data_IF_682800873828
#
_entry.id   IF_682800873828
#
_cell.length_a   1.000
_cell.length_b   1.000
_cell.length_c   1.000
_cell.angle_alpha   90.00
_cell.angle_beta   90.00
_cell.angle_gamma   90.00
#
_symmetry.space_group_name_H-M   'P 1'
#
loop_
_entity.id
_entity.type
_entity.pdbx_description
1 polymer ?
#
# COMPACT_ATOMS: atom_id res chain seq x y z
N UNK A 1 -25.14 17.02 24.61
CA UNK A 1 -24.16 17.45 24.26
C UNK A 1 -23.77 17.41 23.05
N UNK A 2 -23.29 18.59 21.80
CA UNK A 2 -22.64 18.31 20.93
C UNK A 2 -21.12 17.99 20.92
N UNK A 3 -20.70 17.54 20.31
CA UNK A 3 -19.26 17.58 19.96
C UNK A 3 -19.01 17.95 18.33
N UNK A 4 -17.46 18.02 18.46
CA UNK A 4 -17.06 18.97 17.00
C UNK A 4 -15.68 18.10 17.21
N UNK A 5 -15.08 17.40 15.69
CA UNK A 5 -14.46 16.74 15.65
C UNK A 5 -13.97 17.05 14.36
N UNK A 6 -12.51 17.10 14.50
CA UNK A 6 -11.74 17.86 13.10
C UNK A 6 -10.92 16.69 12.64
N UNK A 7 -10.95 16.39 11.04
CA UNK A 7 -10.07 15.56 10.39
C UNK A 7 -9.08 15.97 9.72
N UNK A 8 -7.80 15.76 9.61
CA UNK A 8 -7.09 16.18 8.54
C UNK A 8 -6.77 15.00 7.82
N UNK A 9 -7.07 15.51 6.50
CA UNK A 9 -6.70 14.71 5.20
C UNK A 9 -5.23 15.02 4.90
N UNK A 10 -4.02 14.70 4.40
CA UNK A 10 -3.26 15.10 3.78
C UNK A 10 -3.50 14.94 2.16
N UNK A 11 -2.86 15.56 1.42
CA UNK A 11 -3.33 15.43 0.25
C UNK A 11 -1.70 15.59 -0.66
N UNK A 12 -1.81 14.88 -2.25
CA UNK A 12 -1.24 14.75 -3.42
C UNK A 12 -1.20 15.64 -4.17
N UNK A 13 -2.24 16.39 -3.89
CA UNK A 13 -2.54 17.51 -4.82
C UNK A 13 -1.64 18.74 -5.36
N UNK A 14 -1.49 19.36 -6.51
CA UNK A 14 -0.92 20.53 -6.53
C UNK A 14 -2.20 21.39 -6.04
N UNK A 15 -1.56 22.93 -5.39
CA UNK A 15 -2.44 24.30 -5.17
C UNK A 15 -3.71 24.09 -6.38
N UNK A 16 -3.02 23.79 -8.05
CA UNK A 16 -3.99 24.29 -8.65
C UNK A 16 -5.31 23.90 -8.91
N UNK A 17 -5.53 22.93 -8.13
CA UNK A 17 -6.69 21.85 -8.10
C UNK A 17 -7.67 21.42 -7.25
N UNK A 18 -7.33 22.38 -5.91
CA UNK A 18 -7.83 22.72 -4.10
C UNK A 18 -9.12 23.17 -4.50
N UNK A 19 -9.55 24.14 -5.82
CA UNK A 19 -10.96 24.13 -5.92
C UNK A 19 -11.47 22.99 -6.78
N UNK A 20 -10.81 21.92 -7.89
CA UNK A 20 -11.58 21.16 -8.39
C UNK A 20 -11.94 20.15 -7.55
N UNK A 21 -11.10 20.30 -6.63
CA UNK A 21 -11.66 19.00 -6.01
C UNK A 21 -12.33 19.15 -4.78
N UNK A 22 -12.79 20.46 -4.14
CA UNK A 22 -13.90 20.91 -3.53
C UNK A 22 -15.50 20.93 -4.69
N UNK A 23 -15.06 21.51 -6.19
CA UNK A 23 -15.81 20.99 -6.91
C UNK A 23 -16.93 19.39 -7.31
N UNK A 24 -15.68 18.86 -7.35
CA UNK A 24 -15.92 16.92 -7.68
C UNK A 24 -16.66 16.70 -5.94
N UNK A 25 -15.98 17.46 -4.97
CA UNK A 25 -16.98 16.15 -3.69
C UNK A 25 -18.09 17.31 -3.86
N UNK A 26 -18.49 18.57 -3.86
CA UNK A 26 -19.67 19.24 -3.60
C UNK A 26 -20.65 18.30 -5.12
N UNK A 27 -20.12 18.48 -6.47
CA UNK A 27 -20.65 17.93 -7.44
C UNK A 27 -21.42 15.98 -7.19
N UNK A 28 -20.49 15.19 -6.99
CA UNK A 28 -20.40 13.92 -7.45
C UNK A 28 -20.61 13.25 -5.55
N UNK A 29 -20.58 14.00 -4.36
CA UNK A 29 -20.83 13.48 -3.04
C UNK A 29 -22.09 14.20 -2.70
N UNK A 30 -22.06 15.88 -2.23
CA UNK A 30 -22.95 16.75 -1.62
C UNK A 30 -24.22 16.66 -2.53
N UNK A 31 -23.98 17.24 -3.79
CA UNK A 31 -25.23 17.13 -4.15
C UNK A 31 -26.39 15.99 -4.47
N UNK A 32 -26.02 14.84 -4.64
CA UNK A 32 -26.77 13.70 -4.95
C UNK A 32 -26.94 12.69 -3.54
N UNK A 33 -26.03 13.28 -2.40
CA UNK A 33 -26.67 12.99 -0.98
C UNK A 33 -27.69 13.76 -0.39
N UNK A 34 -28.31 13.19 1.01
CA UNK A 34 -29.26 14.07 1.59
C UNK A 34 -28.73 14.95 2.78
N UNK A 35 -28.24 16.16 1.71
CA UNK A 35 -27.36 17.55 2.14
C UNK A 35 -28.13 18.51 1.70
N UNK A 36 -28.30 19.22 2.94
CA UNK A 36 -28.89 20.31 2.61
C UNK A 36 -28.26 21.81 3.28
N UNK A 37 -28.54 22.98 2.92
CA UNK A 37 -27.80 24.46 3.42
C UNK A 37 -26.02 24.62 2.74
N UNK A 38 -25.97 23.68 1.16
CA UNK A 38 -24.73 23.61 0.97
C UNK A 38 -24.29 25.09 0.31
N UNK A 39 -23.44 25.86 1.17
CA UNK A 39 -22.95 26.92 0.36
C UNK A 39 -21.25 26.59 0.37
N UNK A 40 -20.39 27.24 -1.02
CA UNK A 40 -19.13 27.09 -1.44
C UNK A 40 -18.94 28.64 -1.29
N UNK A 41 -17.88 29.09 -0.23
CA UNK A 41 -17.08 30.17 -0.63
C UNK A 41 -15.73 30.02 -1.06
N UNK A 42 -14.96 30.46 -1.66
CA UNK A 42 -13.60 30.35 -2.13
C UNK A 42 -13.32 28.53 -2.53
N UNK A 43 -12.10 28.49 -1.08
CA UNK A 43 -11.82 27.00 -0.92
C UNK A 43 -12.70 26.22 0.24
N UNK A 44 -13.73 27.22 0.97
CA UNK A 44 -14.59 26.08 1.79
C UNK A 44 -16.10 25.86 1.40
N UNK A 45 -16.30 24.59 1.91
CA UNK A 45 -17.45 23.95 1.84
C UNK A 45 -18.39 24.38 3.24
N UNK A 46 -19.87 24.41 3.43
CA UNK A 46 -20.18 24.20 4.56
C UNK A 46 -21.71 23.29 3.86
N UNK A 47 -22.10 22.72 4.73
CA UNK A 47 -23.36 21.59 4.42
C UNK A 47 -23.89 21.41 5.85
N UNK A 48 -25.17 20.58 5.87
CA UNK A 48 -25.69 20.17 6.40
C UNK A 48 -26.87 19.04 5.75
N UNK A 49 -26.73 18.09 6.97
CA UNK A 49 -26.78 17.06 6.77
C UNK A 49 -28.07 16.25 8.02
N UNK A 50 -29.51 15.76 7.62
CA UNK A 50 -30.61 15.79 8.31
C UNK A 50 -30.75 14.25 8.51
N UNK A 51 -31.13 13.79 9.32
CA UNK A 51 -31.15 12.51 9.89
C UNK A 51 -32.60 12.72 10.82
N UNK A 52 -33.62 11.61 10.45
CA UNK A 52 -34.48 11.47 11.57
C UNK A 52 -34.20 11.53 13.26
N UNK A 53 -32.80 11.48 13.28
CA UNK A 53 -32.44 11.37 14.81
C UNK A 53 -31.52 12.39 14.92
N UNK A 54 -31.06 13.26 14.03
CA UNK A 54 -30.35 14.92 14.48
C UNK A 54 -30.00 15.55 12.92
N UNK A 55 -28.60 16.06 13.63
CA UNK A 55 -28.39 17.07 12.48
C UNK A 55 -26.89 17.03 12.87
N UNK A 56 -26.40 16.99 11.70
CA UNK A 56 -24.38 17.28 11.60
C UNK A 56 -24.43 18.91 11.06
N UNK A 57 -23.60 19.64 11.60
CA UNK A 57 -23.15 20.34 10.53
C UNK A 57 -21.35 19.90 10.11
N UNK A 58 -21.45 20.27 8.84
CA UNK A 58 -20.26 20.12 8.38
C UNK A 58 -19.51 21.44 7.33
N UNK A 59 -18.14 21.48 7.61
CA UNK A 59 -17.29 21.77 7.03
C UNK A 59 -15.92 22.02 6.15
N UNK A 60 -15.89 21.99 4.94
CA UNK A 60 -14.66 21.94 4.01
C UNK A 60 -14.03 22.17 4.10
N UNK A 61 -12.59 22.45 4.29
CA UNK A 61 -11.47 23.35 3.49
C UNK A 61 -10.71 23.12 3.48
N UNK A 62 -10.61 23.54 1.95
CA UNK A 62 -9.26 23.25 1.20
C UNK A 62 -8.16 23.59 1.47
N UNK A 63 -6.86 23.18 1.21
CA UNK A 63 -5.52 23.40 1.57
C UNK A 63 -4.62 22.07 1.02
N UNK A 64 -3.26 22.33 1.64
CA UNK A 64 -2.62 21.46 1.56
C UNK A 64 -2.52 20.11 2.35
N UNK A 65 -3.06 20.17 3.66
CA UNK A 65 -4.01 19.75 4.68
C UNK A 65 -5.48 20.01 4.37
N UNK A 66 -6.66 19.09 3.67
CA UNK A 66 -8.06 19.53 3.57
C UNK A 66 -8.44 19.04 5.22
N UNK A 67 -9.08 20.07 5.63
CA UNK A 67 -9.93 19.70 6.96
C UNK A 67 -11.48 19.48 6.48
N UNK A 68 -11.58 18.76 7.52
CA UNK A 68 -13.20 18.48 7.44
C UNK A 68 -13.62 18.82 9.17
N UNK A 69 -14.41 19.49 9.21
CA UNK A 69 -15.29 19.75 10.58
C UNK A 69 -16.52 19.00 10.98
N UNK A 70 -17.09 18.05 11.71
CA UNK A 70 -18.14 17.92 11.75
C UNK A 70 -19.17 18.32 13.58
N UNK A 71 -19.51 18.95 13.45
CA UNK A 71 -20.34 19.15 14.81
C UNK A 71 -21.65 18.29 14.90
N UNK A 72 -21.67 17.52 15.79
CA UNK A 72 -22.69 16.80 16.16
C UNK A 72 -23.03 16.28 17.22
N UNK A 73 -24.15 15.44 17.78
CA UNK A 73 -24.51 15.13 19.42
C UNK A 73 -24.14 13.89 19.18
N UNK A 74 -23.73 13.29 20.10
CA UNK A 74 -22.24 12.30 20.87
C UNK A 74 -23.93 11.13 20.32
N UNK A 75 -25.19 11.28 19.61
CA UNK A 75 -25.72 9.54 19.04
C UNK A 75 -25.15 9.31 17.75
N UNK A 76 -25.01 10.40 17.27
CA UNK A 76 -24.54 10.29 15.58
C UNK A 76 -23.46 10.25 15.26
N UNK A 77 -22.52 10.00 16.15
CA UNK A 77 -20.96 9.72 16.02
C UNK A 77 -20.79 8.80 14.96
N UNK A 78 -21.48 7.71 14.67
CA UNK A 78 -21.04 6.53 13.75
C UNK A 78 -21.55 7.17 12.60
N UNK A 79 -22.54 8.18 12.45
CA UNK A 79 -23.02 9.02 10.85
C UNK A 79 -21.93 9.81 10.75
N UNK A 80 -21.58 10.73 11.59
CA UNK A 80 -20.25 11.30 11.17
C UNK A 80 -19.23 10.94 10.98
N UNK A 81 -18.72 9.39 11.35
CA UNK A 81 -17.92 9.26 10.63
C UNK A 81 -17.70 8.52 9.46
N UNK A 82 -19.06 7.97 9.24
CA UNK A 82 -19.16 7.89 7.79
C UNK A 82 -19.22 9.04 6.67
N UNK A 83 -19.73 10.27 7.59
CA UNK A 83 -19.65 11.41 6.43
C UNK A 83 -18.22 11.65 6.45
N UNK A 84 -17.14 11.52 6.93
CA UNK A 84 -16.21 11.72 7.03
C UNK A 84 -15.41 10.60 6.04
N UNK A 85 -15.26 9.33 6.13
CA UNK A 85 -15.03 8.24 5.61
C UNK A 85 -15.20 8.24 3.80
N UNK A 86 -16.88 8.83 3.69
CA UNK A 86 -17.45 9.35 1.66
C UNK A 86 -16.62 10.71 1.72
N UNK A 87 -15.90 11.36 2.27
CA UNK A 87 -15.28 12.54 1.82
C UNK A 87 -13.86 12.25 1.42
N UNK A 88 -13.57 11.53 2.54
CA UNK A 88 -12.24 10.54 2.07
C UNK A 88 -12.03 9.88 0.87
N UNK A 89 -12.76 9.21 0.82
CA UNK A 89 -12.89 8.31 -0.59
C UNK A 89 -13.03 9.08 -1.67
N UNK A 90 -14.10 9.89 -1.64
CA UNK A 90 -14.38 11.07 -3.26
C UNK A 90 -12.60 11.87 -3.00
N UNK A 91 -12.29 12.02 -1.64
CA UNK A 91 -10.57 12.71 -2.51
C UNK A 91 -9.40 11.74 -2.70
N UNK A 92 -9.46 10.40 -2.61
CA UNK A 92 -8.73 9.94 -2.84
C UNK A 92 -9.21 9.00 -3.85
N UNK A 93 -10.50 9.34 -4.56
CA UNK A 93 -11.12 8.94 -6.27
C UNK A 93 -10.43 10.26 -6.96
N UNK A 94 -10.50 11.12 -6.87
CA UNK A 94 -10.19 12.65 -7.25
C UNK A 94 -8.44 12.52 -7.71
N UNK A 95 -7.83 11.99 -6.95
CA UNK A 95 -6.52 11.56 -6.49
C UNK A 95 -5.79 10.79 -7.03
N UNK A 96 -6.49 9.24 -7.17
CA UNK A 96 -6.32 8.48 -8.53
C UNK A 96 -6.52 9.06 -9.85
N UNK A 97 -7.54 9.85 -10.07
CA UNK A 97 -7.39 9.85 -11.36
C UNK A 97 -6.50 10.99 -11.96
N UNK A 98 -6.33 12.22 -10.97
CA UNK A 98 -4.79 12.92 -11.26
C UNK A 98 -3.81 11.89 -11.73
N UNK A 99 -3.50 11.14 -10.50
CA UNK A 99 -2.23 10.27 -11.02
C UNK A 99 -1.98 9.80 -11.92
N UNK A 100 -3.24 9.41 -12.74
CA UNK A 100 -3.32 8.75 -14.24
C UNK A 100 -2.73 9.76 -15.06
N UNK A 101 -2.73 10.98 -14.68
CA UNK A 101 -2.33 12.21 -15.73
C UNK A 101 -0.88 12.87 -15.11
N UNK A 102 -0.40 11.99 -14.28
CA UNK A 102 0.63 12.78 -13.62
C UNK A 102 1.78 12.20 -14.12
N UNK A 103 3.25 12.88 -14.35
CA UNK A 103 4.29 12.84 -15.17
C UNK A 103 5.03 12.87 -14.44
N UNK A 104 5.78 11.31 -13.36
CA UNK A 104 6.80 11.51 -12.44
C UNK A 104 8.14 11.38 -13.23
N UNK A 105 9.22 11.65 -11.97
CA UNK A 105 10.57 11.58 -12.11
C UNK A 105 11.19 11.58 -11.02
N UNK A 106 11.47 10.36 -10.71
CA UNK A 106 12.25 10.47 -9.23
C UNK A 106 13.53 9.99 -9.42
N UNK A 107 14.56 10.04 -8.74
CA UNK A 107 16.23 10.11 -8.59
C UNK A 107 16.66 9.83 -7.35
N UNK A 108 17.46 9.02 -7.15
CA UNK A 108 18.26 9.24 -5.66
C UNK A 108 19.45 9.67 -5.55
N UNK A 109 19.72 10.31 -4.91
CA UNK A 109 21.34 11.20 -4.76
C UNK A 109 22.47 10.08 -5.17
N UNK A 110 23.93 10.59 -5.89
CA UNK A 110 24.59 9.96 -5.89
C UNK A 110 24.53 8.56 -7.22
N UNK A 111 24.17 8.18 -7.57
CA UNK A 111 23.31 6.77 -8.53
C UNK A 111 23.40 7.63 -9.69
N UNK A 112 23.81 6.40 -10.47
CA UNK A 112 23.96 6.70 -12.10
C UNK A 112 22.08 6.75 -12.76
N UNK A 113 21.47 7.81 -13.58
CA UNK A 113 20.57 7.56 -14.18
C UNK A 113 20.04 5.97 -14.72
N UNK A 114 18.94 5.43 -13.59
CA UNK A 114 18.51 4.71 -14.42
C UNK A 114 17.68 4.70 -15.39
N UNK A 115 17.24 4.09 -16.64
CA UNK A 115 16.08 4.64 -17.46
C UNK A 115 15.27 3.82 -16.99
N UNK A 116 13.41 4.46 -16.82
CA UNK A 116 12.54 4.45 -16.34
C UNK A 116 12.25 3.07 -17.65
N UNK A 117 12.40 1.37 -17.54
CA UNK A 117 11.93 0.74 -18.87
C UNK A 117 10.15 0.84 -18.82
N UNK A 118 10.12 0.96 -20.01
CA UNK A 118 9.13 1.18 -20.71
C UNK A 118 8.26 -0.39 -19.80
N UNK A 119 6.89 -0.69 -19.38
CA UNK A 119 6.33 -1.67 -19.09
C UNK A 119 6.74 -2.68 -20.10
N UNK A 120 7.81 -3.59 -20.00
CA UNK A 120 7.82 -4.78 -21.40
C UNK A 120 6.57 -5.40 -20.70
N UNK A 121 6.57 -5.97 -21.97
CA UNK A 121 5.55 -7.10 -21.32
C UNK A 121 5.91 -8.87 -20.70
N UNK A 122 7.48 -8.72 -20.23
CA UNK A 122 7.86 -9.85 -19.33
C UNK A 122 7.96 -8.45 -17.80
N UNK A 123 8.03 -7.43 -17.96
CA UNK A 123 8.01 -6.29 -16.91
C UNK A 123 6.45 -6.53 -16.15
N UNK A 124 5.33 -6.59 -17.09
CA UNK A 124 3.92 -6.45 -16.07
C UNK A 124 3.80 -8.47 -15.63
N UNK A 125 4.40 -9.25 -16.49
CA UNK A 125 4.38 -10.98 -16.07
C UNK A 125 5.26 -10.43 -14.40
N UNK A 126 5.89 -10.02 -14.40
CA UNK A 126 6.96 -9.84 -13.00
C UNK A 126 6.10 -8.90 -12.27
N UNK A 127 5.18 -7.91 -12.65
CA UNK A 127 4.37 -7.01 -11.58
C UNK A 127 3.02 -7.89 -11.29
N UNK A 128 2.92 -9.25 -11.76
CA UNK A 128 2.42 -10.23 -11.96
C UNK A 128 2.70 -11.01 -10.36
N UNK A 129 4.10 -11.13 -9.92
CA UNK A 129 4.60 -11.70 -8.83
C UNK A 129 4.27 -10.81 -7.92
N UNK A 130 4.02 -9.35 -8.01
CA UNK A 130 3.90 -8.44 -6.82
C UNK A 130 1.92 -8.34 -7.14
N UNK A 131 1.22 -8.83 -8.26
CA UNK A 131 -0.08 -8.90 -8.08
C UNK A 131 -0.89 -9.50 -7.44
N UNK A 132 -1.36 -9.61 -6.51
CA UNK A 132 -3.01 -10.26 -5.83
C UNK A 132 -2.85 -11.51 -5.72
N UNK A 133 -2.63 -12.64 -6.94
CA UNK A 133 -3.09 -13.68 -7.34
C UNK A 133 -1.55 -14.58 -7.63
N UNK A 134 -1.05 -14.82 -6.17
CA UNK A 134 0.06 -16.10 -6.42
C UNK A 134 -1.02 -17.64 -7.12
N UNK A 135 -1.84 -17.52 -7.19
CA UNK A 135 -2.65 -18.74 -7.35
C UNK A 135 -2.48 -19.89 -8.51
N UNK A 136 -2.02 -18.26 -9.85
CA UNK A 136 -1.80 -19.20 -11.02
C UNK A 136 -0.04 -20.39 -10.92
N UNK A 137 0.87 -19.49 -10.01
CA UNK A 137 2.54 -20.09 -9.93
C UNK A 137 2.05 -21.11 -8.76
N UNK A 138 1.41 -20.88 -7.56
CA UNK A 138 0.83 -22.07 -6.74
C UNK A 138 0.12 -23.61 -7.69
N UNK A 139 -0.74 -22.99 -8.20
CA UNK A 139 -1.47 -24.13 -9.07
C UNK A 139 -0.58 -25.15 -9.99
N UNK A 140 0.35 -23.88 -10.80
CA UNK A 140 1.63 -24.84 -11.75
C UNK A 140 2.59 -25.75 -10.85
N UNK A 141 3.01 -25.07 -10.00
CA UNK A 141 3.59 -25.78 -8.97
C UNK A 141 3.13 -26.96 -8.33
N UNK A 142 1.83 -26.54 -8.16
CA UNK A 142 1.22 -28.14 -7.70
C UNK A 142 1.05 -29.42 -8.46
N UNK A 143 0.64 -29.17 -9.65
CA UNK A 143 0.86 -30.02 -10.69
C UNK A 143 2.28 -30.89 -10.81
N UNK A 144 3.75 -29.76 -11.19
CA UNK A 144 4.88 -30.55 -11.12
C UNK A 144 4.91 -30.95 -9.78
N UNK A 145 4.99 -30.97 -8.79
CA UNK A 145 4.85 -31.56 -7.84
C UNK A 145 4.52 -32.93 -7.76
N UNK A 146 3.54 -33.04 -8.09
CA UNK A 146 2.44 -34.26 -7.93
C UNK A 146 3.56 -34.77 -8.94
N UNK A 147 3.79 -34.69 -10.19
CA UNK A 147 4.07 -35.41 -10.96
C UNK A 147 5.98 -36.17 -11.00
N UNK A 148 6.59 -35.05 -10.36
CA UNK A 148 8.06 -35.56 -9.61
C UNK A 148 7.53 -36.44 -8.70
N UNK A 149 7.19 -36.43 -8.07
CA UNK A 149 6.77 -37.10 -6.45
C UNK A 149 6.49 -38.39 -7.06
N UNK A 150 5.54 -38.78 -7.93
CA UNK A 150 5.05 -39.73 -9.05
C UNK A 150 6.36 -40.64 -9.69
N UNK A 151 7.10 -39.63 -10.32
CA UNK A 151 8.05 -40.33 -10.95
C UNK A 151 9.86 -40.50 -9.60
N UNK A 152 9.98 -39.81 -9.01
CA UNK A 152 11.23 -39.99 -7.94
C UNK A 152 11.06 -40.54 -6.39
N UNK A 153 9.19 -40.84 -6.05
CA UNK A 153 9.41 -40.68 -4.72
C UNK A 153 9.68 -39.83 -4.06
N UNK A 154 10.15 -40.29 -2.48
CA UNK A 154 10.23 -40.05 -1.34
C UNK A 154 11.58 -38.87 -1.71
N UNK A 155 12.32 -39.47 -2.62
CA UNK A 155 13.40 -38.25 -2.93
C UNK A 155 13.17 -37.21 -3.72
N UNK A 156 12.00 -37.02 -4.03
CA UNK A 156 11.50 -35.72 -4.87
C UNK A 156 11.12 -34.69 -4.41
N UNK A 157 10.74 -35.74 -2.76
CA UNK A 157 10.22 -34.38 -1.20
C UNK A 157 11.16 -33.89 -1.03
N UNK A 158 12.02 -34.34 -0.55
CA UNK A 158 13.67 -33.69 0.20
C UNK A 158 14.13 -33.01 -0.80
N UNK A 159 14.60 -33.60 -2.18
CA UNK A 159 14.71 -32.39 -2.90
C UNK A 159 14.28 -31.14 -3.38
N UNK A 160 12.87 -31.12 -3.26
CA UNK A 160 11.81 -29.82 -3.72
C UNK A 160 12.12 -29.28 -2.34
N UNK A 161 12.16 -29.50 -0.61
CA UNK A 161 12.09 -29.10 0.18
C UNK A 161 13.88 -28.10 -0.19
N UNK A 162 14.80 -29.42 -0.16
CA UNK A 162 16.02 -28.27 0.05
C UNK A 162 15.67 -26.77 -1.13
N UNK A 163 15.55 -27.35 -2.51
CA UNK A 163 15.72 -26.27 -3.29
C UNK A 163 14.84 -25.26 -3.14
N UNK A 164 13.58 -25.44 -1.96
CA UNK A 164 12.96 -24.30 -1.74
C UNK A 164 12.93 -23.12 -0.64
N UNK A 165 13.82 -24.04 0.31
CA UNK A 165 14.85 -23.71 1.83
C UNK A 165 15.88 -22.64 0.76
N UNK A 166 16.46 -23.40 -0.30
CA UNK A 166 17.44 -22.23 -0.67
C UNK A 166 17.16 -21.46 -1.43
N UNK A 167 16.03 -21.03 -1.92
CA UNK A 167 15.67 -20.10 -2.41
C UNK A 167 14.81 -18.99 -1.27
N UNK A 168 14.36 -19.64 -0.24
CA UNK A 168 14.48 -18.75 1.28
C UNK A 168 15.88 -18.14 1.68
N UNK A 169 16.93 -18.55 1.79
CA UNK A 169 17.49 -18.53 1.82
C UNK A 169 18.37 -17.45 1.34
N UNK A 170 17.86 -17.46 0.08
CA UNK A 170 18.66 -16.42 -1.13
C UNK A 170 17.94 -15.06 -1.30
N UNK A 171 16.63 -15.50 -0.84
CA UNK A 171 15.57 -14.15 -1.00
C UNK A 171 15.97 -12.51 -1.08
N UNK A 172 16.63 -12.13 -0.31
CA UNK A 172 17.28 -10.95 0.31
C UNK A 172 17.95 -10.56 -1.08
N UNK A 173 18.68 -11.46 -2.06
CA UNK A 173 19.23 -11.36 -2.81
C UNK A 173 19.16 -11.02 -4.10
N UNK A 174 17.46 -12.08 -3.98
CA UNK A 174 16.64 -11.72 -5.65
C UNK A 174 16.21 -10.74 -5.14
N UNK A 175 15.49 -10.37 -4.39
CA UNK A 175 14.58 -9.29 -4.23
C UNK A 175 15.49 -7.70 -4.57
N UNK A 176 16.53 -7.75 -4.08
CA UNK A 176 18.28 -6.96 -4.10
C UNK A 176 17.79 -6.59 -5.85
N UNK A 177 17.57 -7.49 -6.90
CA UNK A 177 17.42 -7.60 -7.99
C UNK A 177 16.47 -6.61 -8.48
N UNK A 178 15.56 -6.86 -8.35
CA UNK A 178 14.11 -6.65 -8.52
C UNK A 178 14.24 -4.79 -8.18
N UNK A 179 14.47 -4.60 -7.83
CA UNK A 179 14.75 -2.13 -7.37
C UNK A 179 15.93 -2.03 -8.48
N UNK A 180 15.57 -0.79 -8.91
CA UNK A 180 16.80 -0.18 -9.41
C UNK A 180 17.32 0.48 -8.78
N UNK A 181 17.14 1.13 -7.50
CA UNK A 181 18.02 1.83 -6.79
C UNK A 181 18.58 0.91 -6.02
N UNK A 182 19.63 0.52 -4.85
CA UNK A 182 20.20 0.81 -3.39
C UNK A 182 20.36 2.23 -2.60
N UNK A 183 19.53 2.48 -1.71
CA UNK A 183 19.33 3.40 -1.04
C UNK A 183 20.59 3.26 0.65
N UNK A 184 21.48 3.57 0.70
CA UNK A 184 22.57 3.79 1.64
C UNK A 184 22.55 5.31 2.25
N UNK A 185 23.01 5.13 3.76
CA UNK A 185 23.59 6.61 4.12
C UNK A 185 24.44 7.83 3.53
N UNK A 186 25.01 7.10 2.50
CA UNK A 186 25.75 7.90 1.49
C UNK A 186 25.27 8.83 0.46
N UNK A 187 23.54 8.12 -0.16
CA UNK A 187 22.56 8.36 -0.66
C UNK A 187 20.91 8.09 -0.20
N UNK A 188 21.11 9.19 1.02
CA UNK A 188 20.15 8.42 1.63
C UNK A 188 18.73 9.39 1.23
N UNK A 189 18.31 9.92 0.35
CA UNK A 189 17.32 11.19 -0.04
C UNK A 189 17.10 10.49 -1.61
N UNK A 190 15.28 10.19 -1.86
CA UNK A 190 14.72 10.36 -2.79
C UNK A 190 14.25 11.17 -3.55
N UNK A 191 14.58 12.00 -4.67
CA UNK A 191 13.96 13.41 -5.08
C UNK A 191 12.83 12.95 -5.94
N UNK A 192 12.01 13.43 -5.61
CA UNK A 192 10.09 13.55 -7.03
C UNK A 192 9.71 14.55 -7.35
N UNK A 193 9.57 14.42 -8.52
CA UNK A 193 8.81 15.50 -9.26
C UNK A 193 8.63 15.29 -9.94
N UNK A 194 6.99 15.84 -9.66
CA UNK A 194 5.68 15.51 -10.21
C UNK A 194 5.19 16.98 -11.08
N UNK A 195 4.14 16.17 -12.47
CA UNK A 195 3.45 17.40 -13.11
C UNK A 195 2.64 16.84 -13.15
N UNK A 196 1.10 17.17 -12.45
CA UNK A 196 -0.19 16.83 -12.64
C UNK A 196 -0.94 17.93 -13.57
N UNK A 197 -0.78 17.14 -14.76
CA UNK A 197 -1.39 17.77 -16.04
C UNK A 197 -2.67 17.72 -16.29
N UNK A 198 -3.62 18.84 -16.60
CA UNK A 198 -5.07 18.23 -17.34
C UNK A 198 -5.20 17.40 -18.60
N UNK A 199 -5.91 16.70 -18.64
CA UNK A 199 -6.16 15.64 -19.33
C UNK A 199 -5.74 15.60 -20.57
N UNK A 200 -6.21 16.64 -21.03
CA UNK A 200 -5.59 16.89 -22.94
C UNK A 200 -4.34 17.33 -22.43
N UNK A 201 -3.81 18.08 -21.66
CA UNK A 201 -2.08 18.48 -22.02
C UNK A 201 -1.59 16.89 -21.63
N UNK A 202 -1.87 16.13 -20.93
CA UNK A 202 -1.28 15.03 -20.93
C UNK A 202 -1.31 14.03 -22.08
N UNK A 203 -2.32 13.87 -22.73
CA UNK A 203 -2.49 13.18 -24.01
C UNK A 203 -1.76 13.53 -24.68
N UNK A 204 -1.50 15.02 -25.20
CA UNK A 204 -0.71 15.78 -25.66
C UNK A 204 0.95 15.21 -26.08
N UNK A 205 1.00 15.26 -24.46
CA UNK A 205 2.43 15.43 -23.89
C UNK A 205 2.65 13.79 -24.42
N UNK A 206 1.98 12.87 -24.07
CA UNK A 206 2.19 11.21 -24.48
C UNK A 206 2.44 11.44 -25.99
N UNK A 207 1.41 11.50 -26.83
CA UNK A 207 1.06 11.82 -28.19
C UNK A 207 2.67 12.46 -28.95
N UNK A 208 3.08 13.47 -28.70
CA UNK A 208 4.12 14.25 -28.75
C UNK A 208 5.07 13.90 -28.36
N UNK A 209 6.02 13.38 -27.60
CA UNK A 209 7.00 12.69 -26.82
C UNK A 209 7.44 11.66 -27.11
N UNK A 210 6.40 10.99 -27.01
CA UNK A 210 6.84 8.84 -27.11
C UNK A 210 7.33 8.75 -26.23
N UNK A 211 7.61 7.41 -25.94
CA UNK A 211 8.45 6.70 -24.66
C UNK A 211 9.95 6.82 -24.62
N UNK A 212 10.44 7.17 -25.90
CA UNK A 212 11.72 7.58 -25.70
C UNK A 212 12.57 9.06 -25.51
N UNK A 213 11.80 10.30 -25.50
CA UNK A 213 11.64 11.28 -24.83
C UNK A 213 11.34 11.56 -23.75
N UNK A 214 10.47 10.79 -23.15
CA UNK A 214 10.56 10.80 -21.59
C UNK A 214 12.05 10.41 -20.55
N UNK A 215 12.73 9.69 -21.57
CA UNK A 215 14.05 9.31 -21.14
C UNK A 215 14.90 10.41 -21.27
N UNK A 216 14.76 10.76 -22.39
CA UNK A 216 15.57 12.06 -22.83
C UNK A 216 15.88 13.22 -21.78
N UNK A 217 14.07 13.52 -21.98
CA UNK A 217 13.56 14.59 -20.74
C UNK A 217 14.45 14.18 -19.29
N UNK A 218 14.47 13.30 -18.65
CA UNK A 218 14.59 12.78 -17.65
C UNK A 218 15.86 13.03 -17.46
N UNK A 219 17.19 12.22 -18.29
CA UNK A 219 18.51 12.83 -18.91
C UNK A 219 19.06 14.11 -18.65
N UNK A 220 18.39 14.97 -18.94
CA UNK A 220 18.52 16.36 -19.27
C UNK A 220 18.17 17.47 -18.04
N UNK A 221 17.58 16.31 -17.51
CA UNK A 221 16.74 16.92 -15.81
C UNK A 221 17.87 16.74 -15.26
N UNK A 222 18.53 15.61 -15.15
CA UNK A 222 19.70 15.31 -14.02
C UNK A 222 20.51 15.92 -14.80
N UNK A 223 21.21 15.93 -15.68
CA UNK A 223 21.90 16.45 -16.29
C UNK A 223 22.47 18.26 -15.74
N UNK A 224 21.20 18.71 -15.49
CA UNK A 224 20.98 20.14 -15.05
C UNK A 224 21.24 20.47 -13.90
N UNK A 225 20.74 19.33 -13.09
CA UNK A 225 20.83 18.98 -11.77
C UNK A 225 21.86 18.41 -10.92
N UNK A 226 21.55 17.28 -10.99
CA UNK A 226 22.52 16.28 -10.17
C UNK A 226 23.74 16.36 -10.45
N UNK A 227 23.71 16.04 -11.88
CA UNK A 227 25.65 15.84 -11.88
C UNK A 227 26.36 17.15 -11.85
N UNK A 228 25.68 18.31 -11.48
CA UNK A 228 26.36 19.17 -10.30
C UNK A 228 25.97 19.51 -8.69
N UNK A 229 25.80 17.86 -8.77
CA UNK A 229 25.41 17.90 -7.10
C UNK A 229 24.25 18.93 -6.12
N UNK A 230 23.75 19.08 -6.88
CA UNK A 230 22.32 19.93 -6.46
C UNK A 230 20.65 19.34 -6.66
N UNK A 231 19.99 18.84 -6.03
CA UNK A 231 19.17 18.36 -6.15
C UNK A 231 18.09 18.88 -6.86
N UNK A 232 17.30 18.37 -8.19
CA UNK A 232 16.58 18.32 -8.88
C UNK A 232 15.17 19.20 -8.41
N UNK A 233 15.06 20.68 -8.80
CA UNK A 233 14.23 21.04 -8.56
C UNK A 233 12.68 21.34 -9.98
N UNK A 234 11.47 21.84 -9.59
CA UNK A 234 10.70 22.01 -10.41
C UNK A 234 11.11 22.88 -11.73
N UNK A 235 12.18 24.21 -11.32
CA UNK A 235 12.79 25.04 -12.19
C UNK A 235 13.52 24.16 -13.20
N UNK A 236 13.97 23.48 -12.62
CA UNK A 236 15.05 22.87 -14.15
C UNK A 236 14.24 21.85 -14.90
N UNK A 237 13.33 20.90 -13.75
CA UNK A 237 12.74 19.84 -14.91
C UNK A 237 11.18 20.94 -15.83
N UNK A 238 11.09 22.07 -15.18
CA UNK A 238 10.11 23.16 -16.22
C UNK A 238 11.36 23.37 -17.43
N UNK A 239 12.09 24.17 -17.19
CA UNK A 239 13.40 24.46 -18.13
C UNK A 239 13.60 23.35 -19.40
N UNK A 240 13.92 22.37 -19.11
CA UNK A 240 13.78 20.89 -19.78
C UNK A 240 12.61 20.59 -20.69
N UNK A 241 11.61 20.71 -19.95
CA UNK A 241 10.16 20.40 -20.87
C UNK A 241 10.22 21.39 -21.65
N UNK A 242 10.39 22.87 -21.78
CA UNK A 242 10.10 24.16 -22.63
C UNK A 242 11.13 24.05 -23.74
N UNK A 243 12.21 23.24 -23.50
CA UNK A 243 13.04 23.13 -24.43
C UNK A 243 12.75 21.88 -25.58
N UNK A 244 11.60 21.08 -25.10
CA UNK A 244 11.32 20.07 -25.70
C UNK A 244 9.67 20.44 -26.24
N UNK A 245 9.58 22.09 -25.80
CA UNK A 245 8.19 22.02 -26.19
C UNK A 245 7.04 22.58 -25.68
N UNK A 246 7.50 22.08 -24.20
CA UNK A 246 6.69 21.45 -23.21
C UNK A 246 6.31 22.91 -22.59
N UNK A 247 5.67 24.13 -22.35
CA UNK A 247 5.20 24.94 -21.29
C UNK A 247 4.39 24.06 -20.10
N UNK A 248 5.29 23.74 -18.63
CA UNK A 248 3.91 23.44 -17.42
C UNK A 248 3.94 25.15 -16.83
N UNK A 249 2.85 24.24 -16.34
CA UNK A 249 2.28 25.82 -15.34
C UNK A 249 2.76 25.53 -13.84
N UNK A 250 3.26 26.77 -13.21
CA UNK A 250 4.28 26.43 -11.62
C UNK A 250 3.03 25.74 -10.66
N UNK A 251 1.68 26.52 -11.19
CA UNK A 251 0.75 25.91 -10.29
C UNK A 251 0.44 23.99 -9.99
N UNK A 252 1.05 23.51 -11.34
CA UNK A 252 1.19 21.97 -11.52
C UNK A 252 2.15 21.42 -10.84
N UNK A 253 3.14 21.71 -10.51
CA UNK A 253 4.32 21.28 -10.22
C UNK A 253 4.27 20.82 -8.90
N UNK A 254 4.83 19.48 -8.62
CA UNK A 254 5.60 19.50 -6.83
C UNK A 254 6.70 18.67 -6.71
N UNK A 255 7.05 19.05 -5.66
CA UNK A 255 8.22 18.41 -5.59
C UNK A 255 8.34 18.12 -4.05
N UNK A 256 9.02 16.46 -3.99
CA UNK A 256 9.08 15.91 -2.42
C UNK A 256 10.26 15.31 -2.74
N UNK A 257 11.32 15.47 -1.63
CA UNK A 257 12.29 14.64 -1.31
C UNK A 257 12.39 13.84 0.05
N UNK A 258 12.42 12.60 -0.11
CA UNK A 258 12.27 11.81 1.21
C UNK A 258 13.55 11.36 1.59
N UNK A 259 14.12 11.36 2.76
CA UNK A 259 14.93 10.75 3.39
C UNK A 259 15.01 9.64 3.60
N UNK A 260 15.02 8.53 2.63
CA UNK A 260 14.01 6.70 2.68
C UNK A 260 15.25 6.09 3.98
N UNK A 261 16.77 6.23 3.70
CA UNK A 261 17.51 5.65 4.93
C UNK A 261 16.92 5.93 6.19
N UNK A 262 17.01 7.65 6.48
CA UNK A 262 17.08 7.70 7.50
C UNK A 262 15.47 6.85 8.41
N UNK A 263 14.32 6.93 7.19
CA UNK A 263 12.95 6.64 7.47
C UNK A 263 13.43 5.15 7.95
N UNK A 264 13.75 4.04 7.22
CA UNK A 264 14.44 3.08 7.38
C UNK A 264 15.24 2.48 8.74
N UNK A 265 16.14 3.88 8.99
CA UNK A 265 16.93 3.46 9.98
C UNK A 265 16.42 3.69 11.85
N UNK A 266 15.44 4.71 11.14
CA UNK A 266 15.05 5.53 12.68
C UNK A 266 13.92 3.80 13.29
N UNK A 267 13.14 2.58 12.17
CA UNK A 267 12.20 1.80 12.28
C UNK A 267 13.25 1.00 12.56
N UNK A 268 14.30 0.23 12.48
CA UNK A 268 15.45 -0.74 12.56
C UNK A 268 15.56 -0.71 14.00
N UNK A 269 15.96 0.47 14.52
CA UNK A 269 16.12 1.34 15.61
C UNK A 269 15.25 0.75 16.91
N UNK A 270 13.97 1.66 16.25
CA UNK A 270 13.24 0.84 16.89
C UNK A 270 12.86 -0.52 17.06
N UNK A 271 12.90 -0.89 16.58
CA UNK A 271 12.69 -2.93 16.13
C UNK A 271 14.00 -3.93 16.95
N UNK A 272 14.90 -3.21 17.15
CA UNK A 272 16.52 -3.28 17.84
C UNK A 272 17.11 -3.98 16.67
N UNK A 273 17.03 -4.12 15.31
CA UNK A 273 17.61 -4.72 14.44
C UNK A 273 18.44 -3.88 13.71
N UNK A 274 19.64 -4.14 12.79
CA UNK A 274 20.44 -4.10 12.21
C UNK A 274 19.50 -3.12 11.09
N UNK A 275 20.34 -1.89 10.44
CA UNK A 275 19.56 -1.78 9.12
C UNK A 275 19.62 -2.79 8.19
N UNK A 276 18.38 -3.27 7.44
CA UNK A 276 18.18 -4.09 6.64
C UNK A 276 18.48 -2.57 5.09
N UNK A 277 19.14 -3.92 4.31
CA UNK A 277 19.81 -3.14 2.83
C UNK A 277 17.74 -3.01 2.34
N UNK A 278 18.38 -1.57 1.90
CA UNK A 278 16.96 -0.64 1.16
C UNK A 278 17.10 -0.70 -0.12
N UNK A 279 15.79 -1.04 -1.05
CA UNK A 279 15.92 -0.76 -2.04
C UNK A 279 14.81 -0.28 -2.64
N UNK A 280 14.95 0.62 -3.75
CA UNK A 280 13.76 1.57 -4.19
C UNK A 280 13.35 0.85 -5.72
N UNK A 281 12.06 0.19 -6.21
CA UNK A 281 11.26 0.34 -6.86
C UNK A 281 11.12 1.43 -7.55
N UNK A 282 11.11 1.25 -9.02
CA UNK A 282 10.46 2.53 -9.85
C UNK A 282 9.29 2.21 -10.00
N UNK A 283 8.50 2.50 -9.53
CA UNK A 283 6.68 2.12 -10.09
C UNK A 283 6.31 2.88 -9.12
N UNK A 284 4.82 3.22 -9.88
CA UNK A 284 3.88 4.27 -9.09
C UNK A 284 2.86 3.42 -8.34
N UNK A 285 3.11 1.89 -8.69
CA UNK A 285 1.87 1.34 -7.59
C UNK A 285 2.71 1.21 -6.21
N UNK A 286 1.97 1.77 -5.22
CA UNK A 286 2.55 2.38 -3.60
C UNK A 286 2.42 0.79 -3.03
N UNK A 287 3.79 -0.04 -2.39
CA UNK A 287 3.66 -1.02 -1.95
C UNK A 287 5.28 -1.17 -1.14
N UNK A 288 4.97 -1.55 -0.17
CA UNK A 288 6.22 -1.73 0.73
C UNK A 288 6.39 -3.88 1.25
N UNK A 289 7.71 -4.34 0.91
CA UNK A 289 7.49 -5.37 1.45
C UNK A 289 9.30 -5.71 1.99
N UNK A 290 9.46 -6.59 3.21
CA UNK A 290 10.55 -6.68 3.87
C UNK A 290 10.48 -8.38 3.61
N UNK A 291 11.70 -9.01 3.34
CA UNK A 291 11.96 -10.08 2.88
C UNK A 291 13.45 -10.36 3.41
N UNK A 292 14.11 -11.71 3.96
CA UNK A 292 15.37 -12.21 4.21
C UNK A 292 14.80 -13.52 5.34
N UNK A 293 15.81 -14.12 5.05
CA UNK A 293 16.23 -15.57 6.36
C UNK A 293 16.76 -14.70 7.77
N UNK A 294 16.27 -13.91 7.95
CA UNK A 294 16.80 -13.15 9.04
C UNK A 294 16.93 -11.91 9.12
N UNK A 295 16.60 -10.94 10.39
CA UNK A 295 16.60 -9.70 10.73
C UNK A 295 18.03 -8.96 10.39
N UNK A 296 19.03 -9.32 10.54
CA UNK A 296 20.31 -9.47 10.15
C UNK A 296 20.94 -9.71 9.17
N UNK A 297 20.18 -10.03 7.87
CA UNK A 297 19.97 -10.56 6.52
C UNK A 297 18.64 -9.99 5.80
N UNK A 298 18.40 -9.14 5.89
CA UNK A 298 16.71 -8.45 5.86
C UNK A 298 16.88 -7.34 4.59
N UNK A 299 15.73 -7.31 3.75
CA UNK A 299 15.67 -6.55 2.57
C UNK A 299 14.38 -5.55 2.70
N UNK A 300 14.34 -4.47 2.51
CA UNK A 300 13.27 -3.56 2.46
C UNK A 300 13.00 -2.83 1.26
N UNK A 301 12.01 -3.54 0.90
CA UNK A 301 12.22 -2.99 -0.87
C UNK A 301 10.79 -1.95 -0.96
N UNK A 302 10.56 -0.74 -0.80
CA UNK A 302 9.88 0.21 -0.76
C UNK A 302 9.79 0.99 -2.68
N UNK A 303 8.27 0.99 -2.89
CA UNK A 303 8.04 1.73 -4.52
C UNK A 303 8.08 3.65 -4.40
N UNK A 304 8.29 4.28 -5.56
CA UNK A 304 8.00 5.28 -5.74
C UNK A 304 7.06 5.92 -5.53
N UNK A 305 5.88 5.14 -6.00
CA UNK A 305 4.50 5.47 -5.58
C UNK A 305 4.23 5.40 -4.30
N UNK A 306 5.10 4.41 -2.87
CA UNK A 306 4.46 4.61 -1.77
C UNK A 306 5.24 5.86 -1.27
N UNK A 307 6.50 6.48 -1.78
CA UNK A 307 6.77 7.71 -1.18
C UNK A 307 5.64 8.97 -1.82
N UNK A 308 5.52 8.85 -3.27
CA UNK A 308 4.49 9.65 -3.48
C UNK A 308 3.09 9.99 -2.58
N UNK A 309 2.60 8.48 -1.96
CA UNK A 309 1.38 8.61 -1.53
C UNK A 309 1.05 8.81 -0.36
N UNK A 310 2.26 8.34 0.32
CA UNK A 310 2.12 8.25 2.20
C UNK A 310 3.09 9.75 2.49
N UNK A 311 2.72 10.57 3.85
CA UNK A 311 3.52 11.04 4.18
C UNK A 311 4.57 10.52 5.14
N UNK A 312 5.78 11.36 5.67
CA UNK A 312 6.91 10.25 6.39
C UNK A 312 6.91 9.67 7.63
N UNK A 313 5.77 9.93 7.95
CA UNK A 313 5.45 9.12 9.50
C UNK A 313 4.52 8.18 9.09
N UNK A 314 3.84 8.14 8.16
CA UNK A 314 2.27 7.27 7.30
C UNK A 314 4.10 6.05 6.68
N UNK A 315 4.73 6.71 6.01
CA UNK A 315 5.95 5.47 5.64
C UNK A 315 6.61 4.73 6.49
N UNK A 316 6.88 5.60 8.12
CA UNK A 316 7.54 5.09 9.07
C UNK A 316 6.73 3.80 9.61
N UNK A 317 5.51 4.00 9.93
CA UNK A 317 4.50 3.14 9.97
C UNK A 317 4.15 1.87 9.42
N UNK A 318 4.05 2.33 7.79
CA UNK A 318 4.37 0.58 7.26
C UNK A 318 5.74 -0.18 7.32
N UNK A 319 6.66 0.87 7.50
CA UNK A 319 8.11 0.39 7.23
C UNK A 319 8.19 -0.29 8.41
N UNK A 320 7.50 -0.03 9.86
CA UNK A 320 7.32 -0.61 11.14
C UNK A 320 6.16 -1.66 10.97
N UNK A 321 5.25 -1.99 10.12
CA UNK A 321 4.83 -3.02 9.69
C UNK A 321 5.57 -3.96 9.04
N UNK A 322 6.32 -3.65 8.04
CA UNK A 322 6.99 -4.29 6.90
C UNK A 322 8.45 -4.99 8.30
N UNK A 323 8.90 -4.56 9.00
CA UNK A 323 9.92 -4.78 10.34
C UNK A 323 9.48 -5.88 11.32
N UNK A 324 7.90 -5.98 11.40
CA UNK A 324 7.20 -6.92 11.99
C UNK A 324 7.52 -8.19 11.52
N UNK A 325 7.58 -8.35 10.10
CA UNK A 325 7.67 -9.42 9.27
C UNK A 325 8.96 -10.02 9.96
N UNK A 326 9.73 -9.13 9.25
CA UNK A 326 11.26 -9.75 9.73
C UNK A 326 11.72 -10.30 11.32
N UNK A 327 11.39 -9.28 12.06
CA UNK A 327 11.57 -10.00 13.26
C UNK A 327 10.71 -10.69 14.12
N UNK A 328 9.56 -11.20 13.22
CA UNK A 328 8.64 -12.38 13.36
C UNK A 328 9.63 -13.54 12.80
N UNK A 329 9.87 -13.30 11.67
CA UNK A 329 11.03 -14.43 11.02
C UNK A 329 9.69 -14.97 10.21
N UNK A 330 8.50 -14.55 9.57
CA UNK A 330 7.58 -14.91 9.26
C UNK A 330 7.79 -15.64 7.29
N UNK A 331 8.56 -15.42 6.86
CA UNK A 331 8.97 -16.25 5.31
C UNK A 331 9.57 -17.42 6.11
N UNK A 332 10.37 -17.58 7.13
CA UNK A 332 10.75 -19.22 7.23
C UNK A 332 9.54 -20.00 7.74
N UNK A 333 8.73 -18.96 8.91
CA UNK A 333 7.85 -19.57 9.76
C UNK A 333 6.77 -20.21 8.75
N UNK A 334 6.41 -19.12 7.44
CA UNK A 334 5.39 -19.33 6.17
C UNK A 334 5.92 -20.76 5.68
N UNK A 335 7.09 -20.67 5.35
CA UNK A 335 7.59 -21.82 4.81
C UNK A 335 7.66 -23.02 5.28
N UNK A 336 8.02 -22.74 6.54
CA UNK A 336 7.79 -24.03 7.88
C UNK A 336 5.98 -25.09 7.55
N UNK A 337 5.16 -24.17 7.61
CA UNK A 337 3.79 -24.72 7.69
C UNK A 337 3.75 -24.87 6.07
N UNK A 338 4.33 -24.09 4.89
CA UNK A 338 3.55 -24.81 3.57
C UNK A 338 4.64 -26.08 3.64
N UNK A 339 5.71 -26.46 3.90
CA UNK A 339 6.59 -27.31 4.22
C UNK A 339 6.46 -28.60 4.47
N UNK A 340 5.42 -28.43 5.56
CA UNK A 340 4.52 -29.83 6.61
C UNK A 340 3.54 -29.86 5.87
N UNK A 341 2.78 -29.24 5.15
CA UNK A 341 1.39 -28.88 4.30
C UNK A 341 1.73 -30.01 2.88
N UNK A 342 2.86 -30.09 2.70
CA UNK A 342 3.59 -30.34 1.28
C UNK A 342 3.62 -31.36 1.53
N UNK A 343 4.47 -32.30 3.18
CA UNK A 343 4.95 -33.10 3.62
C UNK A 343 3.48 -34.58 3.78
N UNK A 344 2.83 -33.41 4.32
CA UNK A 344 1.40 -34.27 4.51
C UNK A 344 0.55 -34.37 3.73
N UNK A 345 0.64 -33.55 2.14
CA UNK A 345 -0.25 -33.69 1.15
C UNK A 345 0.52 -35.23 0.15
N UNK A 346 1.38 -35.25 -0.08
CA UNK A 346 2.37 -36.51 -0.65
C UNK A 346 2.64 -37.40 0.12
N UNK A 347 2.32 -37.35 1.25
CA UNK A 347 2.90 -38.46 2.94
C UNK A 347 1.46 -39.72 2.84
N UNK A 348 0.74 -39.14 3.15
CA UNK A 348 -1.02 -38.95 4.26
C UNK A 348 -2.00 -39.00 2.95
N UNK A 349 -2.37 -37.70 2.78
CA UNK A 349 -3.49 -36.86 2.02
C UNK A 349 -3.16 -37.41 0.82
N UNK A 350 -2.57 -37.85 0.22
CA UNK A 350 -2.00 -38.36 -1.51
C UNK A 350 -3.49 -39.02 -1.74
N UNK A 351 -4.03 -39.74 -1.29
CA UNK A 351 -5.26 -40.74 -1.93
C UNK A 351 -6.43 -39.34 -1.85
N UNK A 352 -6.47 -38.40 -1.05
CA UNK A 352 -7.48 -37.48 -0.85
C UNK A 352 -7.34 -36.59 -2.37
N UNK A 353 -5.87 -36.17 -2.47
CA UNK A 353 -5.85 -35.66 -3.27
C UNK A 353 -6.27 -36.06 -4.87
N UNK A 354 -5.63 -37.24 -4.83
CA UNK A 354 -6.64 -38.02 -5.98
C UNK A 354 -7.73 -38.06 -6.47
N UNK A 355 -8.61 -38.58 -5.35
CA UNK A 355 -9.70 -38.50 -5.29
C UNK A 355 -10.39 -36.99 -5.58
N UNK A 356 -10.00 -36.16 -5.18
CA UNK A 356 -10.73 -34.73 -5.16
C UNK A 356 -9.96 -33.57 -5.23
N UNK A 357 -8.96 -33.79 -5.81
CA UNK A 357 -7.84 -32.52 -6.02
C UNK A 357 -8.21 -31.09 -5.76
N UNK A 358 -9.50 -30.48 -6.59
CA UNK A 358 -9.58 -28.96 -6.49
C UNK A 358 -10.97 -28.81 -5.30
N UNK A 359 -11.22 -29.68 -4.51
CA UNK A 359 -11.19 -29.89 -3.12
C UNK A 359 -10.70 -29.23 -2.50
N UNK A 360 -8.99 -30.51 -2.07
CA UNK A 360 -8.30 -30.18 -1.46
C UNK A 360 -7.60 -29.23 -1.69
N UNK A 361 -7.13 -28.71 -2.55
CA UNK A 361 -6.50 -26.86 -3.09
C UNK A 361 -7.34 -26.01 -2.66
N UNK A 362 -9.01 -26.16 -2.42
CA UNK A 362 -9.43 -25.06 -2.15
C UNK A 362 -9.41 -25.26 -0.64
N UNK A 363 -9.69 -25.85 0.35
CA UNK A 363 -9.41 -26.32 1.50
C UNK A 363 -7.83 -26.00 2.19
N UNK A 364 -6.93 -26.43 1.52
CA UNK A 364 -5.30 -25.93 1.77
C UNK A 364 -5.42 -24.62 1.48
N UNK A 365 -5.36 -23.82 0.63
CA UNK A 365 -5.39 -22.52 0.40
C UNK A 365 -6.38 -22.05 1.50
N UNK A 366 -7.22 -22.06 1.83
CA UNK A 366 -8.21 -21.89 2.48
C UNK A 366 -7.46 -21.62 3.81
N UNK A 367 -6.99 -22.42 4.19
CA UNK A 367 -6.01 -22.58 5.74
C UNK A 367 -5.00 -21.55 5.38
N UNK A 368 -4.04 -21.92 4.49
CA UNK A 368 -2.68 -21.45 4.34
C UNK A 368 -2.94 -19.68 4.35
N UNK A 369 -3.94 -19.13 4.18
CA UNK A 369 -4.30 -17.78 3.66
C UNK A 369 -4.54 -17.48 5.29
N UNK A 370 -5.78 -18.08 5.63
CA UNK A 370 -6.40 -17.89 6.58
C UNK A 370 -5.30 -17.77 7.78
N UNK A 371 -4.02 -18.75 7.99
CA UNK A 371 -3.28 -18.55 8.57
C UNK A 371 -2.14 -17.16 8.97
N UNK A 372 -2.04 -17.05 7.51
CA UNK A 372 -1.20 -15.79 7.27
C UNK A 372 -1.67 -14.91 7.26
N UNK A 373 -3.37 -14.52 7.39
CA UNK A 373 -4.00 -13.32 8.49
C UNK A 373 -3.35 -13.08 9.38
N UNK A 374 -3.07 -14.27 10.28
CA UNK A 374 -2.61 -14.25 11.75
C UNK A 374 -1.22 -13.02 11.71
N UNK A 375 -0.17 -13.68 11.01
CA UNK A 375 1.15 -12.80 10.70
C UNK A 375 0.66 -11.79 10.12
N UNK A 376 -0.05 -11.19 9.20
CA UNK A 376 -0.39 -9.84 9.18
C UNK A 376 -0.89 -8.79 10.16
N UNK A 377 -2.01 -9.43 10.65
CA UNK A 377 -2.71 -8.54 11.94
C UNK A 377 -1.06 -8.84 13.13
N UNK A 378 -0.62 -9.52 13.08
CA UNK A 378 0.84 -9.50 14.24
C UNK A 378 1.70 -8.39 14.03
N UNK A 379 1.85 -8.31 12.26
CA UNK A 379 2.93 -6.95 12.19
C UNK A 379 2.25 -5.73 12.09
N UNK A 380 0.86 -5.47 12.00
CA UNK A 380 0.22 -4.43 12.55
C UNK A 380 0.34 -3.61 14.10
N UNK A 381 0.18 -4.87 14.51
CA UNK A 381 0.36 -5.36 16.52
C UNK A 381 1.96 -4.30 16.71
N UNK A 382 2.83 -4.97 16.24
CA UNK A 382 3.87 -4.96 16.40
C UNK A 382 4.15 -3.40 15.54
N UNK A 383 3.89 -3.00 14.99
CA UNK A 383 4.21 -1.83 14.48
C UNK A 383 3.81 -0.84 15.31
N UNK A 384 2.51 -0.88 15.77
CA UNK A 384 1.59 -0.14 17.05
C UNK A 384 2.33 -0.06 18.03
N UNK A 385 2.91 -1.18 18.66
CA UNK A 385 3.53 -1.26 19.77
C UNK A 385 4.78 -1.01 19.86
N UNK A 386 5.83 -0.60 19.13
CA UNK A 386 6.96 -0.40 18.74
C UNK A 386 6.87 1.09 18.29
N UNK A 387 6.68 1.79 17.45
CA UNK A 387 6.41 2.95 16.95
C UNK A 387 5.50 3.54 17.46
N UNK A 388 4.26 3.15 18.97
CA UNK A 388 3.46 3.84 19.18
C UNK A 388 2.10 4.96 18.45
N UNK A 389 2.06 4.50 17.73
CA UNK A 389 1.08 5.59 16.69
C UNK A 389 0.27 4.41 15.54
N UNK A 390 -0.60 3.59 15.91
CA UNK A 390 -1.67 2.74 15.35
C UNK A 390 -2.31 3.42 14.27
N UNK A 391 -3.09 4.96 15.02
CA UNK A 391 -3.56 5.56 14.21
C UNK A 391 -2.82 5.82 12.81
N UNK A 392 -1.99 6.38 12.61
CA UNK A 392 -0.72 6.35 11.24
C UNK A 392 -0.65 5.91 10.78
N UNK A 393 -0.42 4.24 11.01
CA UNK A 393 -0.69 2.88 9.92
C UNK A 393 -2.13 2.76 9.51
N UNK A 394 -2.75 3.05 10.23
CA UNK A 394 -4.43 2.97 9.92
C UNK A 394 -5.13 4.10 8.82
N UNK A 395 -3.99 5.01 8.89
CA UNK A 395 -4.72 6.28 7.93
C UNK A 395 -3.60 5.78 6.45
N UNK A 396 -2.27 5.37 6.85
CA UNK A 396 -1.87 4.41 5.35
C UNK A 396 -2.18 3.61 4.68
N UNK A 397 -2.59 2.90 5.44
CA UNK A 397 -3.92 1.95 4.94
C UNK A 397 -4.99 2.26 4.31
N UNK A 398 -5.47 2.96 4.64
CA UNK A 398 -6.75 3.68 4.17
C UNK A 398 -6.72 4.17 2.77
N UNK A 399 -5.50 5.19 2.82
CA UNK A 399 -5.12 5.41 1.50
C UNK A 399 -4.10 4.65 0.48
N UNK A 400 -3.73 3.58 0.61
CA UNK A 400 -2.86 2.68 -0.01
C UNK A 400 -3.83 1.88 -0.55
N UNK A 401 -5.17 1.83 0.20
CA UNK A 401 -6.10 0.21 0.26
C UNK A 401 -8.13 1.44 0.16
N UNK A 402 -7.76 2.41 -0.49
CA UNK A 402 -9.17 3.02 -0.51
C UNK A 402 -9.89 2.17 -1.08
N UNK A 403 -9.50 1.90 -2.54
CA UNK A 403 -10.61 1.03 -3.58
C UNK A 403 -11.47 -0.13 -2.83
N UNK A 404 -10.32 -1.13 -2.52
CA UNK A 404 -10.71 -2.30 -1.73
C UNK A 404 -11.64 -2.16 -0.29
N UNK A 405 -11.04 -1.37 0.40
CA UNK A 405 -11.78 -0.91 1.27
C UNK A 405 -13.97 0.05 0.66
N UNK A 406 -13.59 0.29 0.13
CA UNK A 406 -14.85 0.86 -0.47
C UNK A 406 -15.66 -0.02 -1.16
N UNK A 407 -14.73 -1.48 -1.70
CA UNK A 407 -15.85 -2.63 -1.31
C UNK A 407 -15.66 -3.83 -0.81
N UNK A 408 -15.39 -4.06 -0.10
CA UNK A 408 -15.30 -4.55 1.65
C UNK A 408 -16.68 -3.92 2.37
N UNK A 409 -16.77 -2.67 2.03
CA UNK A 409 -17.60 -1.88 3.09
C UNK A 409 -19.06 -2.22 2.45
N UNK A 410 -19.57 -2.73 1.03
CA UNK A 410 -20.57 -3.13 0.51
C UNK A 410 -20.74 -4.01 0.90
N UNK A 411 -21.99 -4.39 1.96
CA UNK A 411 -22.57 -6.07 2.92
C UNK A 411 -22.28 -6.87 2.14
N UNK A 412 -22.72 -7.50 0.74
CA UNK A 412 -22.28 -8.98 0.18
C UNK A 412 -20.64 -9.13 -0.15
N UNK A 413 -19.84 -8.11 0.67
CA UNK A 413 -18.49 -8.21 0.02
C UNK A 413 -17.84 -8.31 1.34
N UNK A 414 -18.33 -8.46 2.56
CA UNK A 414 -17.48 -8.58 3.42
C UNK A 414 -17.48 -10.09 3.76
N UNK A 415 -17.83 -10.96 3.71
CA UNK A 415 -17.02 -12.37 3.53
C UNK A 415 -16.12 -12.94 2.43
N UNK A 416 -16.24 -12.13 1.38
CA UNK A 416 -15.40 -12.53 0.24
C UNK A 416 -14.07 -11.77 0.47
N UNK A 417 -13.97 -10.95 1.01
CA UNK A 417 -12.74 -10.32 1.80
C UNK A 417 -12.11 -11.13 2.78
N UNK A 418 -12.49 -12.44 3.56
CA UNK A 418 -11.96 -13.01 4.83
C UNK A 418 -11.77 -15.03 4.05
N UNK A 419 -12.56 -14.95 2.88
CA UNK A 419 -12.50 -16.39 2.72
C UNK A 419 -11.82 -16.11 0.65
N UNK A 420 -11.25 -15.14 0.69
CA UNK A 420 -10.32 -14.61 -0.70
C UNK A 420 -9.26 -14.74 -0.19
N UNK A 421 -8.61 -15.51 -0.96
CA UNK A 421 -6.89 -16.49 -1.28
C UNK A 421 -5.65 -15.58 -1.44
N UNK A 422 -6.05 -14.55 -0.14
CA UNK A 422 -5.57 -12.52 0.21
C UNK A 422 -4.80 -13.33 1.75
N UNK A 423 -3.26 -13.06 1.94
CA UNK A 423 -3.05 -13.38 3.39
C UNK A 423 -3.44 -12.27 4.01
N UNK A 424 -3.55 -10.70 3.38
CA UNK A 424 -4.11 -9.88 4.19
C UNK A 424 -5.70 -10.33 4.71
N UNK A 425 -5.56 -9.85 6.00
CA UNK A 425 -7.13 -9.30 6.68
C UNK A 425 -7.72 -8.90 5.78
N UNK A 426 -9.09 -8.14 5.53
CA UNK A 426 -10.13 -7.36 5.32
C UNK A 426 -9.64 -5.99 5.79
N UNK A 427 -9.42 -4.84 4.81
CA UNK A 427 -8.55 -3.33 5.24
C UNK A 427 -9.49 -2.99 6.39
N UNK A 428 -10.65 -2.83 6.15
CA UNK A 428 -12.14 -2.88 6.85
C UNK A 428 -11.45 -3.03 8.59
N UNK A 429 -11.41 -4.45 8.63
CA UNK A 429 -11.00 -4.72 10.10
C UNK A 429 -9.77 -4.33 10.41
N UNK A 430 -8.52 -4.49 9.62
CA UNK A 430 -6.97 -3.96 9.99
C UNK A 430 -7.30 -2.41 10.50
N UNK A 431 -8.02 -1.11 9.60
CA UNK A 431 -8.17 -0.27 10.52
C UNK A 431 -8.92 0.05 11.71
N UNK A 432 -10.21 -1.15 11.59
CA UNK A 432 -10.86 -0.59 12.62
C UNK A 432 -10.20 -1.38 13.90
N UNK A 433 -9.25 -2.27 13.81
CA UNK A 433 -8.54 -3.14 14.98
C UNK A 433 -7.48 -1.95 15.43
N UNK A 434 -6.52 -1.05 14.04
CA UNK A 434 -5.32 0.02 14.61
C UNK A 434 -6.04 0.86 15.35
N UNK A 435 -7.78 1.58 15.16
CA UNK A 435 -7.94 2.74 15.82
C UNK A 435 -8.97 2.27 17.03
N UNK A 436 -9.52 1.09 17.26
CA UNK A 436 -9.71 0.84 18.90
C UNK A 436 -8.40 0.21 19.44
N UNK A 437 -7.10 -0.18 19.28
CA UNK A 437 -6.52 -0.19 19.70
C UNK A 437 -5.99 0.24 21.51
N UNK A 438 -6.66 -0.35 22.28
CA UNK A 438 -5.80 0.33 23.68
C UNK A 438 -5.46 -0.61 24.34
N UNK A 439 -4.36 -0.31 25.15
CA UNK A 439 -3.54 -0.68 25.90
C UNK A 439 -2.36 -1.51 25.22
N UNK A 440 -2.39 -1.47 24.06
CA UNK A 440 -1.68 -2.33 23.06
C UNK A 440 0.03 -2.61 23.55
N UNK A 441 0.69 -1.46 24.31
CA UNK A 441 2.24 -2.06 24.95
C UNK A 441 2.41 -2.87 25.82
N UNK A 442 1.35 -3.47 26.34
CA UNK A 442 1.82 -4.78 27.67
C UNK A 442 1.15 -5.72 26.54
N UNK A 443 1.13 -6.18 25.91
CA UNK A 443 0.62 -7.41 24.88
C UNK A 443 1.77 -8.59 25.16
N UNK A 444 1.57 -9.55 26.09
CA UNK A 444 2.67 -10.07 26.27
C UNK A 444 2.94 -11.57 25.14
N UNK A 445 1.68 -11.61 24.15
CA UNK A 445 1.91 -12.30 23.48
C UNK A 445 1.13 -11.87 21.89
N UNK A 446 1.70 -10.78 20.70
CA UNK A 446 1.21 -10.27 19.76
C UNK A 446 0.85 -11.28 18.95
N UNK A 447 1.03 -12.73 19.02
CA UNK A 447 0.66 -13.88 18.05
C UNK A 447 -0.79 -14.23 18.10
N UNK A 448 -0.58 -14.56 19.15
CA UNK A 448 -1.84 -15.33 20.02
C UNK A 448 -3.10 -14.53 20.04
N UNK A 449 -2.71 -13.08 20.76
CA UNK A 449 -3.74 -12.01 20.33
C UNK A 449 -4.28 -11.78 19.04
N UNK A 450 -3.14 -11.19 18.01
CA UNK A 450 -3.68 -11.25 16.58
C UNK A 450 -4.70 -12.71 16.27
N UNK A 451 -4.12 -13.65 16.53
CA UNK A 451 -4.88 -14.59 16.09
C UNK A 451 -6.62 -14.85 16.53
N UNK A 452 -6.94 -14.73 17.78
CA UNK A 452 -7.67 -14.33 18.44
C UNK A 452 -8.87 -13.40 17.88
N UNK A 453 -7.74 -12.16 17.55
CA UNK A 453 -8.65 -10.70 16.89
C UNK A 453 -9.13 -11.38 15.62
N UNK A 454 -8.28 -12.10 14.64
CA UNK A 454 -8.75 -12.40 13.26
C UNK A 454 -10.05 -13.57 13.40
N UNK A 455 -9.83 -14.32 14.30
CA UNK A 455 -10.70 -15.19 14.34
C UNK A 455 -12.09 -14.68 14.65
N UNK A 456 -12.49 -13.78 15.57
CA UNK A 456 -13.47 -13.18 15.96
C UNK A 456 -14.06 -12.13 14.91
N UNK A 457 -13.12 -11.34 14.03
CA UNK A 457 -13.13 -10.73 12.74
C UNK A 457 -14.15 -11.47 11.76
N UNK A 458 -13.57 -12.69 11.76
CA UNK A 458 -14.45 -13.60 10.49
C UNK A 458 -15.68 -13.99 11.25
N UNK A 459 -15.90 -14.18 12.91
CA UNK A 459 -17.19 -14.87 13.12
C UNK A 459 -18.05 -13.85 13.24
N UNK A 460 -17.52 -12.54 13.09
CA UNK A 460 -18.78 -11.14 12.94
C UNK A 460 -18.77 -10.52 12.10
N UNK A 461 -17.97 -11.03 10.67
CA UNK A 461 -18.46 -10.87 9.08
C UNK A 461 -19.45 -12.09 9.07
N UNK A 462 -19.49 -13.36 9.28
CA UNK A 462 -20.45 -14.40 9.29
C UNK A 462 -21.73 -14.55 9.77
N UNK A 463 -21.76 -13.81 10.67
CA UNK A 463 -22.72 -13.22 11.81
C UNK A 463 -23.84 -12.26 10.89
N UNK A 464 -22.62 -11.37 10.46
CA UNK A 464 -23.57 -10.04 9.15
C UNK A 464 -23.97 -10.67 8.04
N UNK A 465 -23.87 -12.01 7.98
CA UNK A 465 -24.28 -12.53 6.52
C UNK A 465 -25.99 -12.52 6.88
N UNK A 466 -26.15 -13.24 7.92
CA UNK A 466 -27.62 -13.46 8.90
C UNK A 466 -28.74 -12.72 9.38
N UNK A 467 -28.29 -11.60 9.15
CA UNK A 467 -28.65 -10.41 10.13
C UNK A 467 -28.77 -9.53 9.08
#
# INVERSE_FOLDING_TARGET
MSMIKEFFIGTEISPAYYGELLDFIHRYYLIPGEFTDIRKEGLKISFRALRNDGVIYGEIIGGEDFKLVLEYPQNLEEWAHSIYEDIFTSIQVFEDALRQHTVYFAWVEGEEIIPEKPPTRRGMASRGIFGSSMLLVYVLFFGVNIILFIILGFYAVIAILLMQLGIIMLSDRIYARMGEWVITEDNPNVHIVQFQLPEDEFRFFIKTMGEDAIVRIKREIYDVSLANKRPPTCDDARRVLERHGFRCNPLYERSRTVNLYRIVERAALAFGIPVPEVVLANTMIANAAATGPSPGRGLVLVTTGLLVQLDDDEILAVIGHEMGHLVGRDPIILFSIVSAEFILRLTVLLPVVIISPILYIIVAMGIIFFVAKFFEARADLLSAMTLGKPEVLARALRKIGYQKLALEKRGSQRITGWTAWDPHPPIYFRINRLENLRDYRNIKSPLLQSAGDVIRGLKEALLSMFS
#
